data_IF_772397563923
#
_entry.id   IF_772397563923
#
_cell.length_a   1.000
_cell.length_b   1.000
_cell.length_c   1.000
_cell.angle_alpha   90.00
_cell.angle_beta   90.00
_cell.angle_gamma   90.00
#
_symmetry.space_group_name_H-M   'P 1'
#
loop_
_entity.id
_entity.type
_entity.pdbx_description
1 polymer ?
#
# COMPACT_ATOMS: atom_id res chain seq x y z
N UNK A 1 -18.88 5.13 -17.43
CA UNK A 1 -18.40 5.64 -15.94
C UNK A 1 -18.85 4.66 -14.53
N UNK A 2 -18.31 3.72 -13.98
CA UNK A 2 -18.06 2.62 -13.07
C UNK A 2 -16.92 2.18 -12.72
N UNK A 3 -16.24 2.51 -13.19
CA UNK A 3 -14.35 2.13 -12.65
C UNK A 3 -14.38 2.82 -11.34
N UNK A 4 -13.72 1.92 -10.26
CA UNK A 4 -13.26 1.87 -8.86
C UNK A 4 -15.01 2.15 -8.20
N UNK A 5 -15.67 1.82 -8.16
CA UNK A 5 -17.00 1.97 -7.09
C UNK A 5 -16.36 0.82 -5.66
N UNK A 6 -15.83 0.45 -5.94
CA UNK A 6 -15.41 -0.46 -4.78
C UNK A 6 -14.40 0.17 -3.81
N UNK A 7 -13.92 0.63 -4.85
CA UNK A 7 -12.70 1.20 -3.58
C UNK A 7 -12.83 2.74 -3.32
N UNK A 8 -14.02 3.73 -3.84
CA UNK A 8 -14.34 4.86 -3.31
C UNK A 8 -15.28 4.67 -2.24
N UNK A 9 -16.33 2.85 -2.31
CA UNK A 9 -17.35 2.82 -1.12
C UNK A 9 -16.39 2.33 0.20
N UNK A 10 -15.02 1.77 -0.06
CA UNK A 10 -13.84 1.38 0.55
C UNK A 10 -13.65 2.41 1.84
N UNK A 11 -13.49 3.51 0.88
CA UNK A 11 -12.80 5.18 1.48
C UNK A 11 -13.55 5.74 2.39
N UNK A 12 -15.01 5.36 1.88
CA UNK A 12 -16.31 6.28 2.45
C UNK A 12 -16.72 6.00 3.69
N UNK A 13 -16.06 4.20 4.05
CA UNK A 13 -16.89 3.47 5.37
C UNK A 13 -14.78 3.73 6.66
N UNK A 14 -13.91 3.70 5.54
CA UNK A 14 -12.72 3.76 6.62
C UNK A 14 -11.85 4.52 5.91
N UNK A 15 -11.84 5.68 7.26
CA UNK A 15 -11.19 7.04 7.29
C UNK A 15 -9.31 6.76 6.61
N UNK A 16 -8.88 5.37 7.00
CA UNK A 16 -7.69 4.97 6.55
C UNK A 16 -7.37 4.55 5.73
N UNK A 17 -8.28 4.46 4.90
CA UNK A 17 -8.67 4.12 2.97
C UNK A 17 -8.49 5.47 2.63
N UNK A 18 -7.39 5.62 1.75
CA UNK A 18 -7.55 7.03 0.77
C UNK A 18 -7.03 6.64 -0.96
N UNK A 19 -7.70 7.25 -1.27
CA UNK A 19 -7.94 6.32 -2.97
C UNK A 19 -7.48 7.57 -4.10
N UNK A 20 -6.40 7.86 -4.44
CA UNK A 20 -5.97 8.63 -5.47
C UNK A 20 -6.00 8.19 -7.27
N UNK A 21 -7.08 9.02 -7.54
CA UNK A 21 -7.70 8.55 -9.25
C UNK A 21 -6.68 9.28 -10.07
N UNK A 22 -6.15 8.68 -11.38
CA UNK A 22 -5.41 9.44 -12.16
C UNK A 22 -6.51 9.38 -13.40
N UNK A 23 -6.65 10.77 -14.24
CA UNK A 23 -7.73 10.85 -15.31
C UNK A 23 -6.97 9.94 -16.26
N UNK A 24 -5.46 9.73 -16.73
CA UNK A 24 -5.21 8.48 -17.40
C UNK A 24 -4.26 7.73 -17.08
N UNK A 25 -3.88 6.71 -17.66
CA UNK A 25 -3.33 5.19 -17.18
C UNK A 25 -1.88 5.65 -17.83
N UNK A 26 -1.04 5.61 -16.73
CA UNK A 26 0.43 6.04 -16.65
C UNK A 26 1.46 4.62 -16.01
N UNK A 27 0.67 3.46 -16.12
CA UNK A 27 1.21 2.25 -15.68
C UNK A 27 1.60 2.37 -14.22
N UNK A 28 2.43 1.24 -13.93
CA UNK A 28 2.55 0.70 -12.56
C UNK A 28 3.47 1.78 -11.85
N UNK A 29 4.40 2.37 -12.39
CA UNK A 29 5.63 3.10 -12.10
C UNK A 29 4.81 4.40 -11.73
N UNK A 30 3.55 5.53 -12.79
CA UNK A 30 3.67 6.23 -12.09
C UNK A 30 2.32 6.00 -10.97
N UNK A 31 1.37 4.77 -10.94
CA UNK A 31 0.55 4.70 -10.08
C UNK A 31 1.41 4.63 -8.37
N UNK A 32 2.53 4.04 -8.49
CA UNK A 32 3.77 3.85 -6.79
C UNK A 32 3.70 4.86 -7.02
N UNK A 33 4.46 5.79 -7.56
CA UNK A 33 4.66 7.04 -7.21
C UNK A 33 3.93 8.01 -6.63
N UNK A 34 2.44 8.21 -7.08
CA UNK A 34 1.40 8.65 -6.73
C UNK A 34 0.58 8.57 -5.40
N UNK A 35 0.85 7.08 -5.31
CA UNK A 35 0.85 6.41 -3.85
C UNK A 35 1.92 6.42 -2.96
N UNK A 36 3.13 6.78 -3.02
CA UNK A 36 4.27 7.00 -2.27
C UNK A 36 4.26 8.61 -1.92
N UNK A 37 3.83 9.55 -2.73
CA UNK A 37 3.32 11.17 -2.66
C UNK A 37 2.05 11.44 -1.59
N UNK A 38 1.05 10.48 -1.71
CA UNK A 38 0.19 10.18 -0.58
C UNK A 38 0.13 9.58 0.40
N UNK A 39 1.36 9.03 0.84
CA UNK A 39 1.59 8.48 1.97
C UNK A 39 1.75 9.62 3.38
N UNK A 40 1.89 8.82 4.09
CA UNK A 40 2.12 9.85 5.76
C UNK A 40 3.20 8.94 6.72
N UNK A 41 3.62 8.24 6.42
CA UNK A 41 4.11 7.15 7.69
C UNK A 41 5.60 7.61 7.24
N UNK A 42 7.01 7.18 8.43
CA UNK A 42 8.00 7.91 7.89
C UNK A 42 8.67 5.86 7.36
N UNK A 43 7.97 4.82 7.38
CA UNK A 43 7.80 3.57 6.53
C UNK A 43 6.71 3.73 6.39
N UNK A 44 7.22 2.84 4.53
CA UNK A 44 5.80 2.80 3.39
C UNK A 44 6.27 1.37 3.29
N UNK A 45 5.19 0.63 3.06
CA UNK A 45 4.49 -0.88 2.94
C UNK A 45 4.36 -0.98 1.48
N UNK A 46 4.67 -1.43 0.35
CA UNK A 46 4.21 -1.71 -1.20
C UNK A 46 3.99 -3.00 -0.90
N UNK A 47 2.67 -3.08 -1.71
CA UNK A 47 1.57 -3.98 -1.56
C UNK A 47 0.53 -3.99 -2.66
N UNK A 48 0.96 -5.09 -3.61
CA UNK A 48 0.31 -5.24 -4.84
C UNK A 48 -1.15 -5.51 -5.04
N UNK A 49 -1.66 -5.15 -6.03
CA UNK A 49 -3.73 -5.12 -5.84
C UNK A 49 -3.96 -6.65 -6.19
N UNK A 50 -3.25 -7.57 -5.98
CA UNK A 50 -3.36 -8.62 -6.08
C UNK A 50 -2.83 -9.65 -4.66
N UNK A 51 -2.05 -9.29 -4.11
CA UNK A 51 -1.45 -9.52 -3.09
C UNK A 51 -1.94 -9.58 -1.28
N UNK A 52 -1.83 -10.45 -1.00
CA UNK A 52 -2.24 -10.43 0.97
C UNK A 52 -1.22 -10.33 1.61
N UNK A 53 -1.39 -9.58 2.79
CA UNK A 53 0.20 -9.93 4.00
C UNK A 53 -0.47 -10.69 4.74
N UNK A 54 0.64 -11.53 5.06
CA UNK A 54 0.05 -12.46 6.69
C UNK A 54 -0.16 -11.88 7.30
N UNK A 55 -1.32 -11.92 8.32
CA UNK A 55 -1.93 -11.45 9.14
C UNK A 55 -0.60 -10.63 10.33
N UNK A 56 0.54 -11.64 10.64
CA UNK A 56 1.70 -11.02 11.42
C UNK A 56 2.97 -10.24 11.06
N UNK A 57 2.85 -10.19 9.38
CA UNK A 57 3.98 -9.81 8.82
C UNK A 57 4.59 -7.97 9.12
N UNK A 58 3.56 -7.28 9.57
CA UNK A 58 4.04 -5.99 9.86
C UNK A 58 4.42 -5.52 11.12
N UNK A 59 3.92 -7.00 12.13
CA UNK A 59 4.24 -6.98 13.68
C UNK A 59 5.45 -7.43 13.75
N UNK A 60 5.94 -8.36 12.66
CA UNK A 60 7.23 -9.36 12.96
C UNK A 60 8.66 -8.39 11.80
N UNK A 61 8.26 -7.78 11.43
CA UNK A 61 8.71 -6.04 10.93
C UNK A 61 9.42 -4.94 12.07
N UNK A 62 8.43 -4.59 12.23
CA UNK A 62 7.94 -3.45 14.01
C UNK A 62 9.04 -4.29 14.94
N UNK A 63 8.98 -5.66 15.24
CA UNK A 63 9.89 -6.22 15.86
C UNK A 63 11.52 -5.61 15.68
N UNK A 64 11.95 -5.22 14.54
CA UNK A 64 13.14 -5.63 13.92
C UNK A 64 13.37 -3.44 13.56
N UNK A 65 12.72 -2.92 13.35
CA UNK A 65 12.60 -1.72 12.81
C UNK A 65 13.30 -0.50 13.88
N UNK A 66 14.22 -0.21 13.76
CA UNK A 66 14.88 0.83 14.47
C UNK A 66 15.18 2.13 13.82
N UNK A 67 15.40 3.35 14.32
CA UNK A 67 15.52 4.83 13.65
C UNK A 67 16.67 4.76 12.56
N UNK A 68 17.54 3.52 12.72
CA UNK A 68 19.06 3.07 11.79
C UNK A 68 18.44 2.59 10.82
N UNK A 69 17.09 2.07 10.14
CA UNK A 69 16.71 0.95 9.44
C UNK A 69 16.16 1.58 8.71
N UNK A 70 16.41 1.91 6.82
CA UNK A 70 16.06 2.21 5.93
C UNK A 70 15.11 1.91 5.20
N UNK A 71 15.43 0.37 5.32
CA UNK A 71 14.39 -0.78 4.65
C UNK A 71 14.42 -2.08 5.60
N UNK A 72 13.46 -2.64 5.23
CA UNK A 72 13.64 -3.80 5.54
C UNK A 72 12.47 -4.73 4.95
N UNK A 73 12.75 -6.34 4.08
CA UNK A 73 11.95 -7.08 3.66
C UNK A 73 11.54 -8.40 4.42
N UNK A 74 10.44 -9.32 4.10
CA UNK A 74 10.04 -10.71 4.11
C UNK A 74 10.46 -11.18 2.74
N UNK A 75 10.45 -12.66 3.19
CA UNK A 75 10.04 -13.76 1.94
C UNK A 75 8.57 -13.73 1.75
N UNK A 76 8.59 -13.84 0.49
CA UNK A 76 7.11 -14.02 -0.17
C UNK A 76 6.72 -15.83 -0.43
N UNK A 77 5.74 -15.85 0.00
CA UNK A 77 5.24 -17.77 -0.11
C UNK A 77 4.13 -17.77 -1.41
N UNK A 78 4.33 -18.46 -2.13
CA UNK A 78 3.20 -18.51 -3.51
C UNK A 78 1.73 -19.65 -3.06
N UNK A 79 0.74 -19.39 -2.62
CA UNK A 79 -0.34 -20.35 -2.16
C UNK A 79 -0.75 -21.02 -3.73
#
# INVERSE_FOLDING_TARGET
MRRHRRLRAAAARDPRIRVVERPTNGGIVAASQDGLDACRGEMVALLDHDDLLHPEALAELDAVITPEVDYAYTDQDLI
#
